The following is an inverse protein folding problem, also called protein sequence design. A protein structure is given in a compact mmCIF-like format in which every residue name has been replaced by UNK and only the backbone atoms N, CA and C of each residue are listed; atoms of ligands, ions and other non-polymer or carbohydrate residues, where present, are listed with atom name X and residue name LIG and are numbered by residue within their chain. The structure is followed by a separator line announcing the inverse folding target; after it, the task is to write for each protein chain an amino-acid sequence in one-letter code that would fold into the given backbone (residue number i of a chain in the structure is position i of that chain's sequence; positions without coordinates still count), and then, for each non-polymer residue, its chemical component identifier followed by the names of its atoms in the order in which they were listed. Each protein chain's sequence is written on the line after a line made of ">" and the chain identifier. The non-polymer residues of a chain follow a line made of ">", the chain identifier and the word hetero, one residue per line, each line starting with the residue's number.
data_IF_745943972164
#
_entry.id   IF_745943972164
#
_cell.length_a   1.000
_cell.length_b   1.000
_cell.length_c   1.000
_cell.angle_alpha   90.00
_cell.angle_beta   90.00
_cell.angle_gamma   90.00
#
_symmetry.space_group_name_H-M   'P 1'
#
loop_
_entity.id
_entity.type
_entity.pdbx_description
1 polymer ?
#
# COMPACT_ATOMS: atom_id res chain seq x y z
N UNK A 1 -27.19 -16.46 -33.35
CA UNK A 1 -26.03 -15.62 -33.24
C UNK A 1 -26.01 -15.07 -31.89
N UNK A 2 -25.02 -15.52 -31.25
CA UNK A 2 -25.00 -15.26 -29.50
C UNK A 2 -24.03 -13.85 -29.24
N UNK A 3 -24.03 -12.74 -28.75
CA UNK A 3 -23.15 -12.18 -28.63
C UNK A 3 -22.79 -11.91 -27.43
N UNK A 4 -21.18 -12.37 -27.61
CA UNK A 4 -20.56 -12.90 -26.17
C UNK A 4 -20.86 -11.03 -25.10
N UNK A 5 -21.17 -11.07 -24.01
CA UNK A 5 -21.69 -10.02 -23.37
C UNK A 5 -20.35 -10.13 -22.52
N UNK A 6 -20.00 -8.87 -23.40
CA UNK A 6 -18.71 -7.87 -22.60
C UNK A 6 -18.88 -7.88 -21.08
N UNK A 7 -18.57 -8.78 -20.18
CA UNK A 7 -18.47 -7.93 -18.80
C UNK A 7 -18.20 -6.37 -19.27
N UNK A 8 -18.73 -5.86 -17.91
CA UNK A 8 -18.35 -4.49 -17.65
C UNK A 8 -16.94 -4.62 -17.35
N UNK A 9 -15.53 -4.20 -17.75
CA UNK A 9 -14.74 -4.04 -16.66
C UNK A 9 -15.15 -3.44 -15.36
N UNK A 10 -14.94 -4.69 -14.64
CA UNK A 10 -15.27 -4.32 -13.31
C UNK A 10 -14.70 -2.96 -12.84
N UNK A 11 -15.74 -1.88 -11.62
CA UNK A 11 -14.79 -0.51 -10.87
C UNK A 11 -14.07 -0.80 -10.54
N UNK A 12 -12.52 -1.38 -10.75
CA UNK A 12 -11.78 -1.76 -9.42
C UNK A 12 -10.72 -0.79 -9.65
N UNK A 13 -10.82 -0.29 -10.20
CA UNK A 13 -9.99 1.33 -10.58
C UNK A 13 -10.31 2.28 -9.43
N UNK A 14 -9.04 3.30 -8.80
CA UNK A 14 -9.69 4.36 -8.32
C UNK A 14 -9.12 5.58 -9.46
N UNK A 15 -10.23 6.08 -9.79
CA UNK A 15 -9.98 7.18 -10.17
C UNK A 15 -10.25 8.72 -9.77
N UNK A 16 -9.36 9.50 -10.31
CA UNK A 16 -9.41 10.97 -9.57
C UNK A 16 -9.38 11.81 -10.39
N UNK A 17 -10.13 12.86 -9.90
CA UNK A 17 -10.19 14.05 -11.10
C UNK A 17 -10.32 13.34 -12.79
N UNK A 18 -10.33 12.02 -12.99
CA UNK A 18 -10.48 11.38 -13.90
C UNK A 18 -9.33 10.96 -14.56
N UNK A 19 -8.42 11.04 -13.64
CA UNK A 19 -7.01 9.98 -13.66
C UNK A 19 -7.07 8.65 -13.66
N UNK A 20 -7.13 8.02 -13.79
CA UNK A 20 -6.91 6.29 -13.65
C UNK A 20 -5.51 6.33 -12.96
N UNK A 21 -5.61 5.65 -11.44
CA UNK A 21 -4.42 5.49 -10.56
C UNK A 21 -3.36 4.42 -11.56
N UNK A 22 -4.19 3.59 -12.09
CA UNK A 22 -3.40 2.40 -12.81
C UNK A 22 -2.26 3.55 -13.43
N UNK A 23 -3.21 3.73 -14.35
CA UNK A 23 -2.66 4.86 -15.32
C UNK A 23 -1.34 5.64 -15.27
N UNK A 24 -1.48 6.54 -14.22
CA UNK A 24 -0.32 7.16 -13.37
C UNK A 24 0.73 6.27 -13.14
N UNK A 25 0.78 5.07 -12.53
CA UNK A 25 1.50 4.37 -12.09
C UNK A 25 2.30 3.55 -13.37
N UNK A 26 1.87 3.12 -14.36
CA UNK A 26 2.79 3.03 -15.62
C UNK A 26 2.83 4.01 -16.05
N UNK A 27 2.86 5.53 -15.75
CA UNK A 27 3.73 6.45 -16.34
C UNK A 27 4.93 7.00 -15.46
N UNK A 28 4.31 7.12 -13.68
CA UNK A 28 5.66 7.48 -13.25
C UNK A 28 5.90 6.46 -12.73
N UNK A 29 5.62 5.51 -12.84
CA UNK A 29 5.89 4.15 -11.53
C UNK A 29 5.57 4.23 -10.33
N UNK A 30 6.16 3.23 -9.42
CA UNK A 30 5.98 2.83 -8.11
C UNK A 30 6.95 3.60 -6.76
N UNK A 31 7.11 4.13 -6.04
CA UNK A 31 5.84 5.01 -5.38
C UNK A 31 5.27 6.10 -6.07
N UNK A 32 4.65 6.41 -6.53
CA UNK A 32 4.05 7.88 -7.40
C UNK A 32 2.95 8.40 -6.34
N UNK A 33 2.99 9.90 -5.86
CA UNK A 33 1.95 10.74 -5.25
C UNK A 33 1.00 12.01 -6.51
N UNK A 34 0.20 12.13 -6.26
CA UNK A 34 -0.93 12.05 -6.66
C UNK A 34 -1.51 13.61 -5.93
N UNK A 35 -1.56 14.97 -5.64
CA UNK A 35 -1.98 15.51 -5.38
C UNK A 35 -3.58 15.96 -6.01
N UNK A 36 -4.77 15.28 -5.32
CA UNK A 36 -6.05 15.82 -6.06
C UNK A 36 -6.48 15.74 -4.64
N UNK A 37 -8.08 16.70 -4.90
CA UNK A 37 -9.03 16.52 -3.83
C UNK A 37 -9.39 14.55 -4.40
N UNK A 38 -9.40 13.88 -2.61
CA UNK A 38 -9.73 12.60 -2.71
C UNK A 38 -11.21 12.51 -2.31
N UNK A 39 -11.89 12.87 -3.86
CA UNK A 39 -13.24 12.71 -3.69
C UNK A 39 -14.08 11.27 -4.37
N UNK A 40 -13.94 10.40 -3.30
CA UNK A 40 -14.55 9.24 -3.00
C UNK A 40 -14.04 8.46 -2.43
N UNK A 41 -13.13 8.58 -1.45
CA UNK A 41 -12.43 7.32 -0.38
C UNK A 41 -12.70 8.73 1.00
N UNK A 42 -14.08 8.23 1.44
CA UNK A 42 -15.33 8.98 2.48
C UNK A 42 -14.47 10.71 2.67
N UNK A 43 -15.13 11.45 2.14
CA UNK A 43 -15.01 12.91 1.92
C UNK A 43 -15.17 13.49 3.68
N UNK A 44 -14.53 13.46 4.63
CA UNK A 44 -14.17 14.07 5.81
C UNK A 44 -13.45 15.19 6.27
N UNK A 45 -12.61 15.72 5.34
CA UNK A 45 -11.57 17.17 6.01
C UNK A 45 -11.77 17.88 4.98
N UNK A 46 -11.12 19.19 5.98
CA UNK A 46 -11.23 20.66 4.82
C UNK A 46 -9.88 20.36 4.82
N UNK A 47 -9.21 20.68 3.06
CA UNK A 47 -8.44 20.76 2.55
C UNK A 47 -7.81 20.24 1.93
N UNK A 48 -7.19 20.72 0.03
CA UNK A 48 -6.52 19.40 -0.53
C UNK A 48 -5.69 18.35 0.43
N UNK A 49 -5.94 17.08 -0.18
CA UNK A 49 -5.23 15.62 -0.07
C UNK A 49 -4.65 15.19 -1.14
N UNK A 50 -3.65 14.86 -1.03
CA UNK A 50 -2.44 13.49 -1.66
C UNK A 50 -3.26 12.38 -1.97
N UNK A 51 -2.95 11.17 -2.69
CA UNK A 51 -2.74 9.95 -2.93
C UNK A 51 -1.53 9.34 -3.17
N UNK A 52 -1.26 9.04 -2.17
CA UNK A 52 0.18 7.71 -2.45
C UNK A 52 -0.28 6.76 -3.19
N UNK A 53 0.59 5.97 -4.24
CA UNK A 53 0.14 4.50 -4.83
C UNK A 53 1.82 4.15 -4.28
N UNK A 54 1.53 2.96 -3.81
CA UNK A 54 2.65 1.68 -3.37
C UNK A 54 2.63 0.32 -4.32
N UNK A 55 3.83 0.00 -4.60
CA UNK A 55 3.74 -1.27 -4.81
C UNK A 55 3.49 -2.61 -3.59
N UNK A 56 3.32 -3.66 -3.49
CA UNK A 56 3.39 -4.57 -2.80
C UNK A 56 4.91 -5.66 -3.10
N UNK A 57 5.68 -5.58 -2.40
CA UNK A 57 7.22 -6.28 -2.69
C UNK A 57 7.15 -7.40 -1.98
N UNK A 58 6.45 -7.70 -1.49
CA UNK A 58 6.46 -8.93 -0.17
C UNK A 58 4.90 -9.33 0.72
N UNK A 59 4.61 -10.08 0.73
CA UNK A 59 3.58 -11.03 1.51
C UNK A 59 4.14 -12.21 2.43
N UNK A 60 3.80 -11.66 3.70
CA UNK A 60 5.19 -12.44 4.47
C UNK A 60 4.01 -12.80 6.16
N UNK A 61 4.45 -14.20 6.37
CA UNK A 61 3.56 -14.40 7.52
C UNK A 61 4.33 -14.06 8.53
N UNK A 62 4.45 -13.44 9.81
CA UNK A 62 4.48 -13.23 10.78
C UNK A 62 4.80 -14.07 12.37
N UNK A 63 5.75 -13.59 13.16
CA UNK A 63 6.39 -14.56 13.66
C UNK A 63 4.97 -15.39 14.61
N UNK A 64 3.96 -14.87 14.71
CA UNK A 64 2.10 -15.24 15.62
C UNK A 64 1.50 -15.00 14.36
N UNK A 65 2.33 -15.65 13.49
CA UNK A 65 0.86 -15.67 12.51
C UNK A 65 0.34 -14.46 11.89
N UNK A 66 0.49 -13.71 12.21
CA UNK A 66 0.25 -12.12 11.27
C UNK A 66 0.42 -12.21 10.08
N UNK A 67 -0.01 -11.10 9.20
CA UNK A 67 -0.04 -11.08 8.04
C UNK A 67 1.16 -9.41 8.27
N UNK A 68 2.00 -10.03 7.12
CA UNK A 68 3.08 -8.94 6.98
C UNK A 68 2.73 -8.53 5.39
N UNK A 69 2.50 -7.17 5.32
CA UNK A 69 3.19 -6.92 3.99
C UNK A 69 3.83 -5.79 3.71
N UNK A 70 4.71 -5.69 2.76
CA UNK A 70 5.27 -5.26 2.97
C UNK A 70 5.71 -4.31 1.30
N UNK A 71 5.80 -3.03 1.46
CA UNK A 71 5.62 -1.90 0.07
C UNK A 71 6.80 -1.00 -0.64
N UNK A 72 6.94 -0.68 -1.08
CA UNK A 72 7.76 -0.17 -1.82
C UNK A 72 8.57 0.65 -1.26
N UNK A 73 7.60 1.88 -0.76
CA UNK A 73 7.58 3.11 -0.65
C UNK A 73 7.18 3.67 1.14
N UNK A 74 7.99 4.31 1.72
CA UNK A 74 7.70 4.52 3.23
C UNK A 74 7.17 6.07 3.80
N UNK A 75 6.39 5.88 4.19
CA UNK A 75 4.94 6.96 4.37
C UNK A 75 5.38 7.83 5.71
N UNK A 76 5.96 7.53 6.68
CA UNK A 76 6.48 7.77 7.57
C UNK A 76 6.73 9.31 7.87
N UNK A 77 6.57 10.03 7.30
CA UNK A 77 6.63 11.74 6.50
C UNK A 77 5.73 12.05 5.91
N UNK A 78 4.72 11.74 5.87
CA UNK A 78 3.36 12.33 5.66
C UNK A 78 1.78 11.22 6.15
N UNK A 79 0.87 12.52 6.24
CA UNK A 79 -0.04 11.91 6.66
C UNK A 79 -0.95 11.03 6.16
N UNK A 80 -0.39 9.57 6.31
CA UNK A 80 -1.10 8.20 5.41
C UNK A 80 -1.93 7.54 6.62
N UNK A 81 -3.15 7.95 5.80
CA UNK A 81 -4.87 7.32 6.42
C UNK A 81 -4.54 6.16 5.73
N UNK A 82 -3.67 5.07 6.46
CA UNK A 82 -3.99 3.46 6.15
C UNK A 82 -4.93 3.03 5.98
N UNK A 83 -5.34 3.10 7.23
CA UNK A 83 -7.29 2.43 7.66
C UNK A 83 -8.05 2.91 6.12
N UNK A 84 -7.88 3.85 5.20
CA UNK A 84 -8.41 4.32 4.45
C UNK A 84 -8.05 3.75 2.95
N UNK A 85 -6.84 2.70 3.29
CA UNK A 85 -6.59 2.47 1.97
C UNK A 85 -7.03 1.46 0.65
N UNK A 86 -6.77 0.93 -0.03
CA UNK A 86 -7.46 0.48 -1.29
C UNK A 86 -6.24 -0.20 -1.95
N UNK A 87 -6.77 -1.38 -2.56
CA UNK A 87 -5.96 -2.28 -3.47
C UNK A 87 -6.30 -2.16 -5.01
N UNK A 88 -5.53 -1.62 -5.71
CA UNK A 88 -6.21 -1.16 -7.31
C UNK A 88 -6.32 -2.58 -7.98
N UNK A 89 -7.76 -2.48 -8.87
CA UNK A 89 -8.10 -3.59 -9.90
C UNK A 89 -8.27 -4.65 -8.92
N UNK A 90 -8.79 -5.20 -7.89
CA UNK A 90 -9.52 -5.61 -7.01
C UNK A 90 -11.07 -5.33 -6.69
N UNK A 91 -11.90 -6.43 -6.84
CA UNK A 91 -13.05 -6.45 -6.24
C UNK A 91 -13.04 -5.94 -4.32
N UNK A 92 -13.90 -5.39 -3.62
CA UNK A 92 -13.87 -5.84 -2.43
C UNK A 92 -13.99 -6.85 -2.40
N UNK A 93 -13.15 -7.73 -1.91
CA UNK A 93 -13.25 -9.40 -0.99
C UNK A 93 -13.38 -9.64 0.62
N UNK A 94 -12.89 -10.19 0.72
CA UNK A 94 -12.51 -11.20 2.30
C UNK A 94 -10.98 -9.94 2.77
N UNK A 95 -11.72 -9.57 3.55
CA UNK A 95 -10.46 -8.36 3.98
C UNK A 95 -9.76 -9.06 5.67
N UNK A 96 -8.48 -9.27 5.85
CA UNK A 96 -8.06 -9.68 6.78
C UNK A 96 -6.90 -8.49 7.93
N UNK A 97 -6.65 -8.08 8.56
CA UNK A 97 -6.13 -7.22 8.75
C UNK A 97 -4.58 -7.55 8.97
N UNK A 98 -4.03 -6.98 8.28
CA UNK A 98 -2.39 -7.09 7.86
C UNK A 98 -1.81 -5.95 8.83
N UNK A 99 -0.43 -6.05 8.73
CA UNK A 99 0.85 -5.29 9.32
C UNK A 99 1.16 -4.51 8.19
N UNK A 100 1.28 -3.60 7.76
CA UNK A 100 1.88 -2.51 6.59
C UNK A 100 3.13 -2.18 7.36
N UNK A 101 4.82 -2.81 6.46
CA UNK A 101 5.71 -2.73 6.36
C UNK A 101 6.55 -2.10 5.40
N UNK A 102 6.71 -0.87 5.65
CA UNK A 102 7.71 0.38 4.56
C UNK A 102 9.15 -0.04 4.64
N UNK A 103 9.70 -1.19 3.43
CA UNK A 103 11.03 -1.47 3.58
C UNK A 103 11.64 -2.46 4.28
N UNK A 104 11.19 -2.53 5.66
CA UNK A 104 11.68 -3.22 6.29
C UNK A 104 11.20 -3.55 7.99
N UNK A 105 10.94 -4.94 8.34
CA UNK A 105 10.20 -5.47 9.37
C UNK A 105 10.07 -4.76 10.92
N UNK A 106 10.75 -3.44 11.09
CA UNK A 106 11.34 -2.50 11.99
C UNK A 106 11.16 -0.99 11.23
N UNK A 107 10.41 -0.87 11.14
CA UNK A 107 9.76 0.60 10.34
C UNK A 107 8.31 0.63 10.68
N UNK A 108 8.01 1.50 11.00
CA UNK A 108 6.44 2.02 11.01
C UNK A 108 5.61 1.11 10.73
N UNK A 109 5.01 0.39 11.85
CA UNK A 109 3.54 -0.60 11.73
C UNK A 109 2.69 -0.30 11.45
N UNK A 110 1.76 -0.15 10.49
CA UNK A 110 0.35 0.33 10.47
C UNK A 110 -0.45 -0.89 10.00
N UNK A 111 -1.27 -1.41 11.18
CA UNK A 111 -2.48 -2.45 11.11
C UNK A 111 -3.41 -1.94 10.36
N UNK A 112 -4.14 -2.48 9.11
CA UNK A 112 -4.77 -2.16 7.88
C UNK A 112 -5.58 -3.74 7.59
N UNK A 113 -7.10 -3.44 7.64
CA UNK A 113 -7.58 -4.31 6.71
C UNK A 113 -7.55 -4.48 5.29
N UNK A 114 -6.79 -5.53 4.86
CA UNK A 114 -6.54 -5.67 2.96
C UNK A 114 -6.79 -6.85 2.61
N UNK A 115 -7.08 -7.02 1.32
CA UNK A 115 -7.87 -8.01 1.18
C UNK A 115 -6.86 -9.26 1.11
N UNK A 116 -7.57 -10.64 1.37
CA UNK A 116 -6.31 -11.45 1.88
C UNK A 116 -5.95 -12.52 0.92
N UNK A 117 -5.97 -12.30 -0.12
CA UNK A 117 -5.52 -12.80 -1.43
C UNK A 117 -3.89 -11.87 -2.47
N UNK A 118 -3.38 -10.97 -1.05
CA UNK A 118 -3.01 -9.45 -1.81
C UNK A 118 -1.51 -10.86 -2.36
N UNK A 119 -0.82 -9.96 -3.56
CA UNK A 119 0.04 -10.61 -3.88
C UNK A 119 1.23 -9.46 -4.17
N UNK A 120 2.49 -9.75 -4.21
CA UNK A 120 3.56 -9.54 -4.70
C UNK A 120 3.09 -8.02 -5.98
N UNK A 121 3.50 -7.25 -6.49
CA UNK A 121 3.01 -5.84 -7.45
C UNK A 121 1.69 -5.70 -7.36
N UNK A 122 0.84 -5.91 -6.48
CA UNK A 122 -0.67 -5.84 -6.13
C UNK A 122 -0.14 -3.95 -5.95
N UNK A 123 -1.20 -3.16 -6.58
CA UNK A 123 -1.03 -1.64 -6.32
C UNK A 123 -2.01 -1.05 -5.10
N UNK A 124 -1.76 -0.22 -4.06
CA UNK A 124 -1.99 0.01 -3.04
C UNK A 124 -2.02 1.40 -2.83
N UNK A 125 -3.26 2.33 -3.02
CA UNK A 125 -3.83 3.73 -2.76
C UNK A 125 -3.49 4.10 -1.29
N UNK A 126 -3.15 5.33 -1.11
CA UNK A 126 -3.33 5.21 0.71
C UNK A 126 -3.68 6.72 0.72
N UNK A 127 -5.01 7.24 1.40
CA UNK A 127 -5.04 9.11 1.69
C UNK A 127 -4.02 9.08 2.33
N UNK A 128 -3.62 10.66 1.81
CA UNK A 128 -2.78 11.21 3.06
C UNK A 128 -3.36 12.82 2.77
N UNK A 129 -3.28 13.45 4.05
CA UNK A 129 -3.58 14.72 4.60
C UNK A 129 -2.36 15.83 4.17
N UNK A 130 -3.39 16.94 3.89
CA UNK A 130 -1.96 17.88 2.96
C UNK A 130 -1.88 17.43 1.60
N UNK A 131 -0.77 17.90 1.02
CA UNK A 131 -0.06 17.85 -0.01
C UNK A 131 1.55 17.54 -0.29
N UNK A 132 1.85 16.06 0.69
CA UNK A 132 3.05 15.31 0.29
C UNK A 132 3.54 15.73 -0.92
N UNK A 133 4.92 16.05 -1.14
CA UNK A 133 5.88 15.68 -2.10
C UNK A 133 6.55 14.29 -2.27
N UNK A 134 6.91 13.83 -3.63
CA UNK A 134 7.49 12.48 -3.66
C UNK A 134 8.52 12.26 -2.74
N UNK A 135 9.29 13.00 -2.95
CA UNK A 135 10.69 13.27 -1.50
C UNK A 135 9.69 13.16 -0.21
N UNK A 136 8.97 13.53 0.20
CA UNK A 136 8.71 12.66 1.50
C UNK A 136 8.09 11.63 1.72
N UNK A 137 8.30 10.40 0.33
CA UNK A 137 8.22 9.79 0.34
C UNK A 137 9.59 8.28 0.53
N UNK A 138 9.53 8.02 1.11
CA UNK A 138 10.65 7.10 1.14
C UNK A 138 10.97 6.04 0.31
N UNK A 139 11.68 6.06 -0.61
CA UNK A 139 12.03 5.07 -1.37
C UNK A 139 12.68 3.76 -0.63
N UNK A 140 11.75 2.32 -0.55
CA UNK A 140 12.64 1.09 -0.14
C UNK A 140 13.73 0.14 -0.75
N UNK A 141 14.64 0.09 -0.06
CA UNK A 141 15.61 -0.66 -1.40
C UNK A 141 14.98 -2.20 -1.64
N UNK A 142 14.91 -3.10 -1.73
CA UNK A 142 14.07 -4.53 -2.48
C UNK A 142 14.14 -5.57 -1.48
N UNK A 143 13.23 -6.26 -0.54
CA UNK A 143 13.20 -7.36 -0.63
C UNK A 143 11.90 -7.91 -1.46
N UNK A 144 12.22 -8.69 -2.33
CA UNK A 144 11.13 -9.45 -3.20
C UNK A 144 11.03 -10.95 -2.29
N UNK A 145 9.75 -11.31 -2.07
CA UNK A 145 9.55 -12.83 -1.51
C UNK A 145 7.84 -13.09 -1.21
N UNK A 146 7.91 -14.22 -0.87
CA UNK A 146 6.44 -14.49 -0.19
C UNK A 146 7.01 -16.11 0.22
N UNK A 147 7.42 -15.34 1.70
CA UNK A 147 8.23 -15.78 2.70
C UNK A 147 7.73 -15.82 4.45
N UNK A 148 8.37 -16.64 5.09
CA UNK A 148 8.02 -16.23 7.05
C UNK A 148 9.35 -15.14 6.72
N UNK A 149 8.63 -14.14 7.85
CA UNK A 149 9.62 -13.34 8.90
C UNK A 149 10.51 -14.17 9.12
N UNK A 150 11.49 -13.94 9.04
CA UNK A 150 12.77 -14.78 10.20
C UNK A 150 12.78 -14.02 11.23
N UNK A 151 12.28 -14.16 12.26
CA UNK A 151 12.56 -13.32 13.52
C UNK A 151 13.91 -12.93 13.27
N UNK A 152 14.65 -11.59 13.61
CA UNK A 152 16.07 -11.47 14.39
C UNK A 152 16.43 -11.96 15.57
N UNK A 153 16.59 -12.52 15.68
CA UNK A 153 17.44 -13.22 16.75
C UNK A 153 18.69 -11.69 16.94
N UNK A 154 18.61 -10.97 17.54
CA UNK A 154 19.63 -10.01 17.80
C UNK A 154 20.13 -10.50 19.65
N UNK A 155 21.10 -11.17 19.15
CA UNK A 155 22.60 -10.72 19.80
C UNK A 155 22.53 -9.95 21.13
N UNK A 156 22.53 -10.76 22.36
CA UNK A 156 24.19 -11.29 22.57
C UNK A 156 24.75 -10.14 23.74
N UNK A 157 24.47 -10.21 24.59
CA UNK A 157 25.33 -9.73 26.09
C UNK A 157 26.98 -9.39 25.28
N UNK A 158 27.23 -8.12 25.83
CA UNK A 158 28.19 -7.55 25.61
C UNK A 158 28.62 -7.51 27.31
N UNK A 159 29.29 -8.32 27.78
CA UNK A 159 29.90 -7.80 29.07
C UNK A 159 31.39 -7.87 28.88
N UNK A 160 31.78 -6.16 28.86
CA UNK A 160 33.14 -5.78 29.06
C UNK A 160 33.73 -6.66 30.15
N UNK A 161 35.17 -6.97 29.90
CA UNK A 161 36.43 -7.07 30.84
C UNK A 161 36.30 -5.96 31.84
#
# INVERSE_FOLDING_TARGET
>A
METPATAPAALDDVVVAGVSMRRLVEVCGTPCVHSAEAMGIRAGGDGCGALVVVAVTAVLAGPVGERVVCVDGHLDGVDARWAEARVLGRAVGGCSVARIVAAAPTSGTAAVPLPDDLAVGDLVVVPCGGSPALHDVRLSGRPVGTGLVRGGRGAGERRVP
#
